data_IF_882349563666
#
_entry.id   IF_882349563666
#
_cell.length_a   1.000
_cell.length_b   1.000
_cell.length_c   1.000
_cell.angle_alpha   90.00
_cell.angle_beta   90.00
_cell.angle_gamma   90.00
#
_symmetry.space_group_name_H-M   'P 1'
#
loop_
_entity.id
_entity.type
_entity.pdbx_description
1 polymer ?
#
# COMPACT_ATOMS: atom_id res chain seq x y z
N UNK A 1 -15.58 -7.10 2.48
CA UNK A 1 -14.47 -7.00 2.36
C UNK A 1 -13.31 -7.21 3.47
N UNK A 2 -13.62 -7.98 4.03
CA UNK A 2 -11.97 -8.17 4.91
C UNK A 2 -10.96 -8.45 4.81
N UNK A 3 -9.90 -7.27 4.61
CA UNK A 3 -8.78 -7.84 4.60
C UNK A 3 -7.34 -7.61 5.88
N UNK A 4 -6.72 -8.79 5.43
CA UNK A 4 -5.68 -8.62 6.36
C UNK A 4 -4.09 -8.21 5.66
N UNK A 5 -3.71 -6.64 6.32
CA UNK A 5 -2.48 -6.49 5.87
C UNK A 5 -0.95 -6.73 5.98
N UNK A 6 -0.60 -7.63 5.90
CA UNK A 6 0.63 -8.23 5.62
C UNK A 6 1.91 -7.54 5.69
N UNK A 7 2.14 -6.70 5.97
CA UNK A 7 3.05 -5.64 5.49
C UNK A 7 4.38 -6.17 6.03
N UNK A 8 5.74 -6.27 5.30
CA UNK A 8 6.76 -6.83 6.00
C UNK A 8 7.00 -8.55 5.81
N UNK A 9 5.90 -9.12 5.24
CA UNK A 9 5.87 -10.21 5.29
C UNK A 9 6.21 -11.01 4.08
N UNK A 10 7.49 -12.11 3.66
CA UNK A 10 8.12 -12.68 2.64
C UNK A 10 6.74 -13.81 2.01
N UNK A 11 6.49 -13.99 0.93
CA UNK A 11 5.31 -14.57 0.05
C UNK A 11 5.36 -15.82 0.58
N UNK A 12 6.56 -16.54 0.76
CA UNK A 12 6.40 -17.90 1.67
C UNK A 12 5.82 -18.32 2.61
N UNK A 13 6.07 -17.11 3.78
CA UNK A 13 5.60 -17.12 5.32
C UNK A 13 3.96 -16.83 4.81
N UNK A 14 3.01 -16.11 4.07
CA UNK A 14 1.76 -15.78 3.68
C UNK A 14 1.61 -17.22 3.07
N UNK A 15 1.48 -17.32 1.94
CA UNK A 15 1.75 -18.95 2.04
C UNK A 15 1.12 -20.19 2.74
N UNK A 16 2.45 -20.37 3.70
CA UNK A 16 2.04 -20.89 5.18
C UNK A 16 0.58 -20.62 5.95
N UNK A 17 0.79 -19.96 6.01
CA UNK A 17 -0.68 -19.31 6.73
C UNK A 17 -1.89 -19.10 5.74
N UNK A 18 -2.02 -19.51 5.11
CA UNK A 18 -3.17 -18.49 3.84
C UNK A 18 -4.25 -19.85 4.87
N UNK A 19 -4.55 -20.65 5.42
CA UNK A 19 -5.34 -21.44 6.15
C UNK A 19 -6.42 -20.85 7.03
N UNK A 20 -5.01 -20.30 7.64
CA UNK A 20 -5.56 -19.71 9.30
C UNK A 20 -6.22 -18.40 9.14
N UNK A 21 -5.63 -17.34 7.87
CA UNK A 21 -6.11 -16.10 7.72
C UNK A 21 -7.77 -16.72 6.88
N UNK A 22 -7.94 -17.45 6.20
CA UNK A 22 -8.78 -17.97 6.04
C UNK A 22 -9.91 -18.10 7.04
N UNK A 23 -9.40 -19.32 7.91
CA UNK A 23 -10.95 -19.39 9.18
C UNK A 23 -10.69 -18.55 10.48
N UNK A 24 -9.58 -17.52 10.12
CA UNK A 24 -10.41 -16.69 10.77
C UNK A 24 -11.15 -15.14 10.37
N UNK A 25 -11.77 -15.84 9.10
CA UNK A 25 -12.84 -14.69 8.33
C UNK A 25 -11.94 -13.84 7.54
N UNK A 26 -10.89 -13.66 7.07
CA UNK A 26 -10.17 -12.79 6.13
C UNK A 26 -10.63 -13.42 4.31
N UNK A 27 -11.13 -12.46 3.75
CA UNK A 27 -11.39 -12.95 2.34
C UNK A 27 -10.36 -12.28 1.37
N UNK A 28 -9.28 -11.73 1.97
CA UNK A 28 -8.69 -11.36 1.36
C UNK A 28 -7.15 -11.15 1.65
N UNK A 29 -6.28 -10.22 1.40
CA UNK A 29 -4.92 -10.23 1.97
C UNK A 29 -4.17 -9.12 1.13
N UNK A 30 -3.37 -7.98 1.80
CA UNK A 30 -2.63 -6.67 1.05
C UNK A 30 -1.16 -7.23 1.14
N UNK A 31 -0.84 -7.27 0.52
CA UNK A 31 0.83 -7.40 0.81
C UNK A 31 1.83 -6.31 0.50
N UNK A 32 2.96 -6.26 0.78
CA UNK A 32 3.98 -5.48 0.51
C UNK A 32 4.31 -5.35 -0.82
N UNK A 33 4.61 -3.87 -0.76
CA UNK A 33 5.07 -4.00 -2.41
C UNK A 33 6.08 -4.52 -2.83
N UNK A 34 5.45 -4.96 -4.01
CA UNK A 34 6.91 -5.92 -4.83
C UNK A 34 7.48 -5.49 -5.93
N UNK A 35 7.77 -4.19 -5.63
CA UNK A 35 8.81 -3.10 -6.64
C UNK A 35 10.62 -3.72 -5.89
N UNK A 36 11.10 -3.70 -6.85
CA UNK A 36 12.80 -3.73 -6.41
C UNK A 36 12.74 -2.78 -5.65
N UNK A 37 13.69 -3.15 -4.54
CA UNK A 37 13.55 -1.86 -3.61
C UNK A 37 15.17 -1.47 -3.67
N UNK A 38 15.67 -0.06 -2.96
CA UNK A 38 16.70 0.41 -3.08
C UNK A 38 18.25 -0.19 -2.27
N UNK A 39 17.55 -1.19 -1.42
CA UNK A 39 18.60 -2.00 -0.14
C UNK A 39 18.02 -3.35 -0.38
N UNK A 40 19.10 -4.64 -0.14
CA UNK A 40 18.36 -5.88 -0.28
C UNK A 40 18.43 -6.30 1.28
N UNK A 41 17.27 -7.22 1.22
CA UNK A 41 16.95 -7.31 2.61
C UNK A 41 15.90 -6.58 3.70
N UNK A 42 15.51 -7.23 4.84
CA UNK A 42 13.83 -6.56 5.14
C UNK A 42 13.94 -5.12 5.42
N UNK A 43 15.33 -4.54 5.81
CA UNK A 43 14.94 -3.56 5.94
C UNK A 43 14.61 -2.46 7.25
N UNK A 44 14.11 -1.24 7.12
CA UNK A 44 13.26 -0.46 7.94
C UNK A 44 12.05 -0.85 7.64
N UNK A 45 10.60 -0.30 7.88
CA UNK A 45 9.17 -0.59 7.69
C UNK A 45 8.92 0.26 6.34
N UNK A 46 9.49 1.53 6.51
CA UNK A 46 9.40 1.92 5.50
C UNK A 46 10.10 1.65 3.94
N UNK A 47 10.99 0.84 4.36
CA UNK A 47 12.14 0.61 2.98
C UNK A 47 11.37 0.08 2.13
N UNK A 48 9.92 -0.84 1.81
CA UNK A 48 9.08 -1.18 1.35
C UNK A 48 8.58 0.09 -0.10
N UNK A 49 8.54 1.02 0.93
CA UNK A 49 7.76 2.28 0.20
C UNK A 49 8.83 3.29 -0.33
N UNK A 50 10.24 2.65 -0.40
CA UNK A 50 11.03 3.57 -1.11
C UNK A 50 11.60 2.33 -2.36
N UNK A 51 10.73 2.74 -3.49
CA UNK A 51 11.08 1.63 -4.92
C UNK A 51 11.97 2.05 -5.84
N UNK A 52 12.63 1.20 -6.47
CA UNK A 52 13.54 2.15 -7.60
C UNK A 52 13.36 1.99 -8.67
N UNK A 53 12.25 1.26 -9.10
CA UNK A 53 11.51 1.10 -10.39
C UNK A 53 10.38 0.29 -10.62
N UNK A 54 9.83 -0.26 -11.71
CA UNK A 54 8.15 -0.28 -12.04
C UNK A 54 8.38 -1.96 -12.54
N UNK A 55 9.28 -2.98 -11.33
CA UNK A 55 9.31 -4.44 -11.96
C UNK A 55 8.80 -5.32 -10.93
N UNK A 56 8.29 -6.34 -11.53
CA UNK A 56 8.07 -7.30 -10.01
C UNK A 56 9.28 -7.72 -9.37
N UNK A 57 9.67 -8.16 -8.06
CA UNK A 57 10.27 -8.97 -7.68
C UNK A 57 11.29 -7.89 -6.30
N UNK A 58 11.45 -8.43 -4.96
CA UNK A 58 12.28 -7.79 -4.23
C UNK A 58 12.64 -9.21 -3.08
N UNK A 59 13.74 -8.51 -1.75
CA UNK A 59 13.88 -9.73 -0.90
C UNK A 59 12.63 -10.31 -0.46
N UNK A 60 11.23 -9.85 -0.43
CA UNK A 60 9.66 -10.81 -0.24
C UNK A 60 9.21 -11.41 -1.02
N UNK A 61 10.05 -11.71 -1.88
CA UNK A 61 9.69 -12.18 -3.28
C UNK A 61 9.69 -12.03 -4.59
N UNK A 62 10.14 -13.37 -5.03
CA UNK A 62 10.07 -13.10 -6.60
C UNK A 62 8.69 -12.97 -7.39
N UNK A 63 8.72 -12.63 -8.44
CA UNK A 63 7.38 -12.79 -9.57
C UNK A 63 6.49 -13.95 -9.61
N UNK A 64 7.35 -14.77 -9.37
CA UNK A 64 6.81 -16.13 -9.96
C UNK A 64 6.17 -16.82 -8.34
N UNK A 65 6.85 -16.01 -6.99
CA UNK A 65 6.28 -16.36 -5.78
C UNK A 65 5.20 -15.46 -5.89
N UNK A 66 4.98 -14.49 -6.11
CA UNK A 66 3.41 -13.81 -6.42
C UNK A 66 2.63 -14.22 -7.31
N UNK A 67 2.77 -15.08 -8.30
CA UNK A 67 1.80 -15.79 -8.85
C UNK A 67 1.96 -16.67 -7.87
N UNK A 68 2.04 -17.45 -7.62
CA UNK A 68 1.82 -18.62 -6.78
C UNK A 68 1.14 -18.44 -5.52
N UNK A 69 1.26 -17.15 -4.76
CA UNK A 69 0.82 -16.75 -4.07
C UNK A 69 -0.71 -16.60 -4.47
N UNK A 70 -1.13 -15.62 -5.55
CA UNK A 70 -2.49 -15.28 -6.00
C UNK A 70 -2.97 -16.51 -6.33
N UNK A 71 -2.11 -17.85 -6.90
CA UNK A 71 -2.66 -19.27 -7.11
C UNK A 71 -3.70 -19.81 -6.24
N UNK A 72 -2.82 -19.69 -4.98
CA UNK A 72 -2.98 -20.78 -3.43
C UNK A 72 -4.03 -19.66 -2.87
N UNK A 73 -4.65 -18.35 -2.89
CA UNK A 73 -5.14 -17.34 -2.48
C UNK A 73 -6.69 -17.71 -3.05
N UNK A 74 -6.23 -17.40 -4.71
CA UNK A 74 -7.86 -18.16 -5.57
C UNK A 74 -8.20 -19.48 -5.30
N UNK A 75 -7.68 -21.04 -4.83
CA UNK A 75 -7.76 -21.62 -4.31
C UNK A 75 -8.75 -21.66 -3.05
N UNK A 76 -8.19 -20.77 -2.61
CA UNK A 76 -8.98 -20.60 -1.24
C UNK A 76 -10.23 -19.70 -0.69
N UNK A 77 -10.19 -19.05 -2.38
CA UNK A 77 -11.68 -18.23 -2.33
C UNK A 77 -11.49 -16.98 -1.83
N UNK A 78 -10.03 -16.58 -1.87
CA UNK A 78 -9.29 -15.29 -0.94
C UNK A 78 -8.86 -14.15 -1.88
N UNK A 79 -8.77 -13.08 -2.15
CA UNK A 79 -8.20 -12.11 -3.22
C UNK A 79 -6.70 -11.72 -2.42
N UNK A 80 -5.72 -11.71 -3.55
CA UNK A 80 -4.34 -10.75 -3.26
C UNK A 80 -4.35 -9.65 -3.62
N UNK A 81 -4.30 -8.48 -3.15
CA UNK A 81 -4.20 -7.17 -3.15
C UNK A 81 -2.42 -6.96 -2.87
N UNK A 82 -2.31 -6.20 -3.94
CA UNK A 82 -1.13 -5.33 -3.98
C UNK A 82 -0.61 -4.18 -3.45
N UNK A 83 0.52 -3.58 -2.45
CA UNK A 83 0.31 -2.47 -2.20
C UNK A 83 1.19 -1.74 -2.91
N UNK A 84 1.06 -0.37 -3.84
CA UNK A 84 1.85 -0.29 -5.47
C UNK A 84 2.24 1.75 -4.65
N UNK A 85 3.56 1.79 -5.07
CA UNK A 85 3.84 2.85 -4.72
C UNK A 85 4.17 3.89 -6.04
N UNK A 86 3.73 4.60 -6.80
CA UNK A 86 3.27 4.96 -7.73
C UNK A 86 3.30 6.47 -7.88
N UNK A 87 3.66 7.47 -6.33
CA UNK A 87 3.67 8.58 -6.84
C UNK A 87 4.80 8.97 -6.09
N UNK A 88 5.82 8.28 -6.04
CA UNK A 88 7.45 8.51 -6.08
C UNK A 88 8.59 7.20 -5.88
N UNK A 89 9.51 8.14 -5.82
CA UNK A 89 10.50 6.64 -6.05
C UNK A 89 11.50 7.26 -4.85
N UNK A 90 12.68 5.84 -4.47
CA UNK A 90 13.64 6.01 -3.74
C UNK A 90 14.11 7.47 -3.61
N UNK A 91 15.06 7.49 -2.51
CA UNK A 91 16.01 8.79 -2.56
C UNK A 91 17.64 8.21 -2.05
N UNK A 92 18.61 9.12 -2.63
CA UNK A 92 19.65 9.42 -2.27
C UNK A 92 19.87 8.99 -0.24
N UNK A 93 20.71 8.06 -0.02
CA UNK A 93 20.42 7.95 1.93
C UNK A 93 20.79 9.17 3.12
N UNK A 94 20.74 10.05 2.40
CA UNK A 94 20.69 11.45 2.74
C UNK A 94 19.18 12.32 3.33
N UNK A 95 19.10 12.24 4.65
CA UNK A 95 18.13 12.85 5.11
C UNK A 95 17.42 13.77 4.32
N UNK A 96 16.05 14.18 3.64
CA UNK A 96 14.98 15.35 2.97
C UNK A 96 15.99 15.67 1.58
N UNK A 97 17.01 14.14 1.05
CA UNK A 97 17.11 14.00 -0.45
C UNK A 97 15.69 13.93 -1.30
N UNK A 98 15.58 15.23 -2.03
CA UNK A 98 14.86 15.13 -3.31
C UNK A 98 15.73 14.42 -4.71
N UNK A 99 16.74 13.57 -4.87
CA UNK A 99 17.42 13.30 -5.94
C UNK A 99 17.11 11.55 -5.86
N UNK A 100 16.50 11.15 -6.71
CA UNK A 100 17.02 9.66 -6.93
C UNK A 100 17.81 8.94 -6.59
N UNK A 101 17.37 7.93 -6.05
CA UNK A 101 18.54 7.11 -5.66
C UNK A 101 19.60 6.43 -7.24
N UNK A 102 20.65 6.06 -6.59
CA UNK A 102 21.55 5.54 -7.58
C UNK A 102 21.23 4.36 -8.71
N UNK A 103 20.60 3.69 -7.73
CA UNK A 103 19.91 2.18 -7.94
C UNK A 103 18.59 2.32 -9.38
N UNK A 104 17.74 3.96 -9.60
CA UNK A 104 16.58 3.99 -9.87
C UNK A 104 17.26 4.22 -11.71
N UNK A 105 16.65 3.36 -12.39
CA UNK A 105 17.05 3.77 -14.03
C UNK A 105 17.24 5.05 -14.67
N UNK A 106 18.67 4.77 -15.36
CA UNK A 106 18.81 6.10 -16.22
C UNK A 106 18.14 6.79 -16.71
N UNK A 107 16.95 5.97 -17.27
CA UNK A 107 16.19 6.29 -18.30
C UNK A 107 15.06 7.20 -17.54
N UNK A 108 14.79 6.99 -15.88
CA UNK A 108 14.27 7.51 -14.73
C UNK A 108 15.15 9.20 -14.96
N UNK A 109 15.87 8.49 -14.44
CA UNK A 109 16.92 9.83 -13.78
C UNK A 109 17.22 10.72 -14.38
N UNK A 110 17.16 11.00 -15.51
CA UNK A 110 18.13 11.71 -16.62
C UNK A 110 16.68 12.10 -17.28
N UNK A 111 15.79 11.80 -17.13
CA UNK A 111 14.33 12.27 -17.92
C UNK A 111 13.67 13.48 -16.74
N UNK A 112 14.10 14.94 -17.27
CA UNK A 112 13.53 15.99 -16.21
C UNK A 112 12.21 16.31 -16.02
N UNK A 113 11.36 15.22 -17.10
CA UNK A 113 9.70 15.55 -17.36
C UNK A 113 9.14 13.97 -16.59
N UNK A 114 10.00 13.17 -16.05
CA UNK A 114 9.51 12.29 -15.31
C UNK A 114 9.44 12.83 -13.94
N UNK A 115 10.10 13.42 -13.13
CA UNK A 115 9.88 13.88 -11.91
C UNK A 115 9.42 15.57 -11.85
N UNK A 116 8.27 15.59 -10.15
CA UNK A 116 7.69 16.94 -9.87
C UNK A 116 9.19 17.37 -9.42
N UNK A 117 8.91 18.99 -9.24
CA UNK A 117 9.69 19.87 -9.02
C UNK A 117 10.38 19.72 -7.68
N UNK A 118 11.86 19.39 -7.91
CA UNK A 118 12.56 19.52 -6.29
C UNK A 118 12.07 19.99 -4.83
N UNK A 119 11.45 20.41 -4.75
CA UNK A 119 10.46 21.14 -3.89
C UNK A 119 9.47 20.50 -2.58
N UNK A 120 9.55 20.23 -1.35
CA UNK A 120 8.62 19.55 -0.78
C UNK A 120 7.60 20.54 -0.27
N UNK A 121 6.23 19.88 -0.31
CA UNK A 121 5.35 20.59 0.46
C UNK A 121 5.75 20.85 1.70
N UNK A 122 5.01 22.36 1.73
CA UNK A 122 4.92 23.27 3.53
C UNK A 122 3.30 23.31 3.64
N UNK A 123 2.56 23.27 2.85
CA UNK A 123 1.52 23.25 3.54
C UNK A 123 0.39 22.22 2.69
N UNK A 124 0.29 21.50 3.88
CA UNK A 124 -0.91 20.21 3.32
C UNK A 124 -2.24 20.69 3.58
N UNK A 125 -2.37 21.53 3.68
CA UNK A 125 -4.12 22.33 3.36
C UNK A 125 -4.15 22.89 2.15
N UNK A 126 -3.04 23.17 1.48
CA UNK A 126 -3.12 23.41 -0.35
C UNK A 126 -2.74 22.43 -0.97
N UNK A 127 -4.09 21.83 -1.15
CA UNK A 127 -3.95 21.05 -2.76
C UNK A 127 -3.37 20.84 -3.58
N UNK A 128 -3.00 22.30 -3.91
CA UNK A 128 -2.05 22.52 -5.22
C UNK A 128 -0.74 21.86 -5.18
N UNK A 129 -0.26 22.17 -3.83
CA UNK A 129 1.11 22.26 -3.24
C UNK A 129 1.17 20.40 -3.23
N UNK A 130 0.17 19.71 -2.38
CA UNK A 130 0.02 18.38 -2.09
C UNK A 130 0.02 17.50 -3.72
N UNK A 131 -0.64 17.98 -4.68
CA UNK A 131 -0.15 17.17 -5.35
C UNK A 131 0.75 17.59 -6.75
N UNK A 132 1.19 18.37 -7.09
CA UNK A 132 2.43 19.40 -7.65
C UNK A 132 3.88 18.67 -7.23
N UNK A 133 4.32 19.08 -5.40
CA UNK A 133 5.37 18.89 -5.27
C UNK A 133 6.05 17.57 -4.11
N UNK A 134 6.62 17.17 -4.07
CA UNK A 134 7.26 16.09 -3.27
C UNK A 134 6.89 15.96 -1.39
N UNK A 135 6.70 14.81 -1.43
CA UNK A 135 6.61 14.37 0.16
C UNK A 135 7.57 14.14 0.61
N UNK A 136 8.98 14.91 0.70
CA UNK A 136 9.82 14.07 1.29
C UNK A 136 10.88 13.16 0.69
N UNK A 137 10.78 12.73 -0.58
CA UNK A 137 10.95 11.71 -1.20
C UNK A 137 10.84 12.33 -2.88
N UNK A 138 11.69 12.02 -4.23
CA UNK A 138 11.63 12.31 -5.68
C UNK A 138 9.93 11.63 -6.12
N UNK A 139 9.49 13.20 -6.62
CA UNK A 139 7.76 12.51 -7.11
C UNK A 139 8.05 12.79 -7.89
N UNK A 140 6.99 11.53 -8.51
CA UNK A 140 7.11 11.31 -9.88
C UNK A 140 5.78 11.87 -10.15
N UNK A 141 6.15 12.41 -11.61
CA UNK A 141 5.11 13.75 -12.29
C UNK A 141 4.31 12.84 -13.18
N UNK A 142 3.43 12.46 -12.68
CA UNK A 142 1.83 11.84 -12.37
C UNK A 142 1.29 12.19 -14.20
N UNK A 143 1.27 13.49 -14.39
CA UNK A 143 0.80 14.14 -15.39
C UNK A 143 1.40 13.89 -16.87
N UNK A 144 2.32 13.21 -16.86
CA UNK A 144 3.42 12.84 -17.80
C UNK A 144 3.20 11.64 -18.26
N UNK A 145 2.30 11.13 -19.75
CA UNK A 145 1.75 10.02 -19.93
C UNK A 145 3.11 9.03 -20.20
N UNK A 146 4.19 9.53 -20.10
CA UNK A 146 5.55 8.54 -19.98
C UNK A 146 5.43 7.70 -19.18
N UNK A 147 5.42 8.32 -17.21
CA UNK A 147 5.74 7.96 -16.34
C UNK A 147 4.22 7.16 -16.02
N UNK A 148 3.14 7.76 -16.57
CA UNK A 148 1.56 6.57 -16.25
C UNK A 148 1.61 5.50 -17.31
N UNK A 149 2.74 4.94 -18.37
CA UNK A 149 2.50 4.32 -19.13
C UNK A 149 3.56 3.41 -18.64
N UNK A 150 5.07 3.43 -18.01
CA UNK A 150 5.65 2.18 -16.80
C UNK A 150 4.76 1.65 -15.98
N UNK A 151 3.85 2.57 -15.07
CA UNK A 151 3.16 2.39 -13.99
C UNK A 151 1.63 1.55 -14.54
N UNK A 152 1.48 1.73 -15.96
CA UNK A 152 0.36 0.77 -15.84
C UNK A 152 0.87 -0.48 -16.56
N UNK A 153 2.33 -0.39 -17.46
CA UNK A 153 3.04 -1.90 -17.59
C UNK A 153 2.80 -2.64 -16.23
N UNK A 154 3.74 -2.11 -15.22
CA UNK A 154 3.84 -2.66 -14.55
C UNK A 154 2.29 -3.70 -13.53
N UNK A 155 1.50 -2.89 -13.50
CA UNK A 155 0.05 -2.67 -13.16
C UNK A 155 -0.47 -4.04 -13.19
N UNK A 156 -0.16 -4.11 -14.69
CA UNK A 156 -0.79 -5.39 -15.96
C UNK A 156 0.28 -6.61 -15.45
N UNK A 157 1.43 -5.95 -15.36
CA UNK A 157 2.14 -7.69 -15.14
C UNK A 157 1.59 -7.86 -13.56
N UNK A 158 0.68 -7.15 -12.86
CA UNK A 158 0.66 -7.58 -11.83
C UNK A 158 -0.33 -8.58 -11.57
N UNK A 159 -1.45 -8.00 -12.47
CA UNK A 159 -3.20 -8.56 -13.24
C UNK A 159 -2.37 -10.24 -13.64
N UNK A 160 -1.79 -10.22 -14.56
CA UNK A 160 -1.37 -11.65 -15.25
C UNK A 160 -0.34 -12.86 -13.96
N UNK A 161 0.07 -12.09 -13.33
CA UNK A 161 0.18 -12.92 -12.02
C UNK A 161 -1.12 -13.42 -11.37
N UNK A 162 -2.22 -12.74 -11.87
CA UNK A 162 -3.61 -12.97 -10.81
C UNK A 162 -4.31 -11.67 -9.73
N UNK A 163 -3.16 -11.36 -9.37
CA UNK A 163 -3.54 -9.79 -8.33
C UNK A 163 -5.10 -9.38 -8.56
N UNK A 164 -5.79 -9.18 -7.54
CA UNK A 164 -7.19 -8.95 -7.32
C UNK A 164 -7.27 -7.83 -6.92
N UNK A 165 -6.27 -6.68 -6.92
CA UNK A 165 -6.59 -5.30 -6.97
C UNK A 165 -4.96 -4.95 -6.44
N UNK A 166 -5.48 -3.46 -5.99
CA UNK A 166 -4.46 -2.60 -5.76
C UNK A 166 -4.61 -1.20 -4.74
N UNK A 167 -4.16 -1.67 -3.63
CA UNK A 167 -3.67 -0.76 -2.81
C UNK A 167 -3.18 0.78 -3.36
N UNK A 168 -3.09 1.75 -3.30
CA UNK A 168 -1.77 2.82 -4.06
C UNK A 168 -1.77 3.46 -2.53
N UNK A 169 -0.55 3.26 -2.31
CA UNK A 169 0.25 4.40 -1.89
C UNK A 169 0.15 6.04 -1.92
N UNK A 170 -0.04 6.94 -0.83
CA UNK A 170 -0.01 8.21 -0.81
C UNK A 170 -1.25 8.58 -2.04
N UNK A 171 -1.97 7.83 -2.19
CA UNK A 171 -3.20 8.34 -3.19
C UNK A 171 -3.47 9.75 -3.32
N UNK A 172 -3.66 10.43 -1.65
CA UNK A 172 -4.06 12.20 -2.13
C UNK A 172 -3.09 12.71 -2.57
N UNK A 173 -1.50 12.47 -2.97
CA UNK A 173 -0.95 13.43 -3.08
C UNK A 173 -0.74 12.75 -4.87
N UNK A 174 -2.02 12.23 -5.30
CA UNK A 174 -1.99 12.07 -7.20
C UNK A 174 -3.06 13.23 -7.10
N UNK A 175 -3.39 13.94 -8.10
CA UNK A 175 -4.55 15.33 -8.27
C UNK A 175 -5.65 14.18 -9.12
N UNK A 176 -6.68 14.74 -9.31
CA UNK A 176 -7.90 13.77 -9.60
C UNK A 176 -7.76 14.98 -11.00
N UNK A 177 -9.11 14.08 -11.90
CA UNK A 177 -9.46 14.85 -13.17
C UNK A 177 -10.12 15.97 -12.86
N UNK A 178 -10.90 16.45 -12.11
CA UNK A 178 -11.50 17.68 -11.74
C UNK A 178 -10.09 18.39 -11.10
N UNK A 179 -8.54 18.24 -11.11
CA UNK A 179 -7.55 18.86 -11.07
C UNK A 179 -6.89 18.84 -11.86
N UNK A 180 -7.37 17.87 -13.33
CA UNK A 180 -6.58 17.96 -14.95
C UNK A 180 -5.45 16.88 -14.80
N UNK A 181 -5.45 15.99 -13.51
CA UNK A 181 -4.88 14.47 -13.49
C UNK A 181 -5.07 13.48 -13.75
N UNK A 182 -5.15 12.84 -15.29
CA UNK A 182 -5.96 12.08 -15.70
C UNK A 182 -5.34 10.50 -15.17
N UNK A 183 -4.75 10.24 -14.11
CA UNK A 183 -4.55 8.99 -13.29
C UNK A 183 -5.84 8.23 -13.08
N UNK A 184 -6.61 8.57 -12.07
CA UNK A 184 -7.35 8.02 -11.51
C UNK A 184 -8.69 7.50 -12.70
N UNK A 185 -8.94 7.72 -13.50
CA UNK A 185 -10.26 7.89 -14.11
C UNK A 185 -9.58 6.58 -15.10
N UNK A 186 -7.98 7.04 -15.86
CA UNK A 186 -7.60 5.93 -16.71
C UNK A 186 -7.70 4.21 -16.17
N UNK A 187 -6.82 4.50 -14.38
CA UNK A 187 -6.78 3.23 -14.24
C UNK A 187 -8.21 2.64 -13.93
N UNK A 188 -9.51 3.51 -13.01
CA UNK A 188 -11.12 2.51 -12.89
C UNK A 188 -11.39 2.31 -13.86
N UNK A 189 -11.09 2.87 -15.49
CA UNK A 189 -11.55 2.50 -16.89
C UNK A 189 -10.68 1.29 -17.04
N UNK A 190 -9.31 1.12 -16.90
CA UNK A 190 -8.56 0.22 -17.35
C UNK A 190 -8.77 -1.35 -16.62
N UNK A 191 -8.99 -1.51 -15.38
CA UNK A 191 -9.65 -2.37 -14.73
C UNK A 191 -11.40 -2.58 -14.38
N UNK A 192 -12.20 -2.04 -14.72
CA UNK A 192 -13.26 -1.77 -14.47
C UNK A 192 -14.08 -3.58 -15.00
N UNK A 193 -13.77 -3.45 -15.87
CA UNK A 193 -14.08 -5.46 -16.74
C UNK A 193 -13.54 -6.14 -16.03
N UNK A 194 -12.43 -6.30 -14.87
CA UNK A 194 -12.07 -7.64 -14.36
C UNK A 194 -13.08 -7.65 -13.39
N UNK A 195 -13.26 -9.30 -13.03
CA UNK A 195 -14.25 -9.82 -12.52
C UNK A 195 -13.41 -9.55 -10.48
N UNK A 196 -13.82 -9.03 -9.84
CA UNK A 196 -13.76 -9.30 -8.40
C UNK A 196 -12.60 -8.58 -8.26
N UNK A 197 -12.41 -7.78 -9.05
CA UNK A 197 -11.25 -6.71 -8.91
C UNK A 197 -11.53 -5.04 -8.35
N UNK A 198 -10.61 -5.20 -6.91
CA UNK A 198 -10.59 -4.02 -5.83
C UNK A 198 -9.72 -2.96 -6.46
N UNK A 199 -9.49 -1.23 -6.33
CA UNK A 199 -9.40 -1.00 -6.49
C UNK A 199 -9.19 0.58 -5.30
N UNK A 200 -8.13 0.76 -4.35
CA UNK A 200 -7.88 1.51 -3.17
C UNK A 200 -6.98 2.21 -2.94
N UNK A 201 -7.29 3.68 -2.66
CA UNK A 201 -6.07 4.95 -2.79
C UNK A 201 -6.16 4.76 -0.92
N UNK A 202 -4.80 4.91 -0.36
CA UNK A 202 -4.57 5.52 1.17
C UNK A 202 -4.74 7.61 0.64
N UNK A 203 -5.97 7.92 1.65
CA UNK A 203 -6.61 8.99 1.93
C UNK A 203 -6.42 8.97 3.18
N UNK A 204 -5.50 9.30 3.96
CA UNK A 204 -5.46 9.41 5.40
C UNK A 204 -5.30 10.86 5.69
N UNK A 205 -6.38 11.81 6.62
CA UNK A 205 -6.55 12.93 7.43
C UNK A 205 -6.75 13.88 5.99
N UNK A 206 -7.42 12.98 4.97
CA UNK A 206 -8.27 13.93 4.33
C UNK A 206 -9.53 14.28 4.81
N UNK A 207 -9.85 15.55 4.17
CA UNK A 207 -10.95 16.16 4.23
C UNK A 207 -12.74 14.81 3.68
N UNK A 208 -13.67 15.18 4.57
CA UNK A 208 -15.37 14.41 3.74
C UNK A 208 -15.30 14.60 2.41
N UNK A 209 -14.89 15.65 1.36
CA UNK A 209 -15.16 16.17 0.15
C UNK A 209 -14.20 15.20 -0.15
N UNK A 210 -12.78 15.65 0.21
CA UNK A 210 -11.66 14.80 -0.26
C UNK A 210 -11.85 13.39 -0.83
N UNK A 211 -12.38 12.81 0.58
CA UNK A 211 -12.69 10.96 0.41
C UNK A 211 -13.56 10.98 -0.67
N UNK A 212 -14.79 11.84 -0.38
CA UNK A 212 -15.63 11.51 -1.51
C UNK A 212 -15.38 11.78 -3.30
N UNK A 213 -14.65 12.54 -3.60
CA UNK A 213 -13.95 12.92 -4.47
C UNK A 213 -12.80 11.81 -4.93
N UNK A 214 -12.12 11.19 -4.38
CA UNK A 214 -11.64 9.67 -4.41
C UNK A 214 -12.70 9.01 -4.88
N UNK A 215 -13.52 8.39 -3.98
CA UNK A 215 -14.42 7.72 -3.96
C UNK A 215 -15.49 7.71 -5.05
N UNK A 216 -15.14 8.65 -6.48
CA UNK A 216 -15.61 8.30 -7.47
C UNK A 216 -14.91 6.99 -8.46
N UNK A 217 -13.87 7.04 -8.27
CA UNK A 217 -12.97 6.10 -8.93
C UNK A 217 -12.13 4.90 -8.40
N UNK A 218 -12.23 5.18 -6.71
CA UNK A 218 -11.83 3.84 -6.02
C UNK A 218 -12.18 4.40 -4.57
N UNK A 219 -12.26 2.77 -4.19
CA UNK A 219 -12.48 2.78 -3.02
C UNK A 219 -11.38 3.64 -1.64
N UNK A 220 -11.76 4.18 -1.18
CA UNK A 220 -10.57 4.87 -0.17
C UNK A 220 -10.17 3.85 0.93
N UNK A 221 -9.12 3.81 1.56
CA UNK A 221 -8.53 3.05 2.87
C UNK A 221 -8.62 4.78 3.30
N UNK A 222 -8.98 5.22 4.68
CA UNK A 222 -9.29 5.75 5.75
C UNK A 222 -9.26 5.27 6.95
N UNK A 223 -9.16 6.08 8.21
CA UNK A 223 -9.54 5.65 9.53
C UNK A 223 -10.71 6.58 10.09
N UNK A 224 -11.32 7.65 9.28
CA UNK A 224 -12.70 8.74 8.99
C UNK A 224 -13.73 8.38 8.39
N UNK A 225 -14.05 7.85 9.15
CA UNK A 225 -15.97 7.54 8.59
C UNK A 225 -17.09 8.15 9.02
N UNK A 226 -17.29 9.35 8.10
CA UNK A 226 -18.72 10.28 8.56
C UNK A 226 -20.00 10.08 7.81
N UNK A 227 -20.61 8.72 8.06
CA UNK A 227 -21.71 8.06 7.24
C UNK A 227 -21.72 8.63 6.14
N UNK A 228 -21.18 8.92 4.99
CA UNK A 228 -21.21 9.37 4.27
C UNK A 228 -20.51 8.01 3.02
N UNK A 229 -21.56 7.17 2.27
CA UNK A 229 -20.91 5.92 0.97
C UNK A 229 -20.20 5.39 1.18
N UNK A 230 -20.69 4.64 2.88
CA UNK A 230 -19.72 3.59 3.35
C UNK A 230 -19.44 1.85 2.61
N UNK A 231 -20.00 2.22 1.33
CA UNK A 231 -19.31 1.14 -0.08
C UNK A 231 -18.21 1.84 -0.33
N UNK A 232 -17.80 3.11 -0.38
CA UNK A 232 -16.50 3.43 -1.09
C UNK A 232 -15.51 3.45 0.10
N UNK A 233 -15.60 3.34 1.97
CA UNK A 233 -14.40 3.55 2.03
C UNK A 233 -14.32 1.76 2.31
N UNK A 234 -12.86 1.77 3.00
CA UNK A 234 -12.24 0.56 3.47
C UNK A 234 -11.64 1.64 4.92
N UNK A 235 -12.30 0.85 6.20
CA UNK A 235 -11.94 1.11 7.45
C UNK A 235 -10.47 0.26 8.16
N UNK A 236 -10.13 1.02 9.15
CA UNK A 236 -9.06 0.12 9.78
C UNK A 236 -9.37 1.18 11.51
N UNK A 237 -9.19 0.01 12.07
CA UNK A 237 -8.75 0.71 13.31
C UNK A 237 -7.05 0.60 13.81
N UNK A 238 -6.12 -0.01 12.59
CA UNK A 238 -4.98 0.66 13.54
C UNK A 238 -4.18 0.22 11.55
N UNK A 239 -3.43 0.81 11.09
CA UNK A 239 -2.74 0.75 10.06
C UNK A 239 -1.18 0.72 10.28
N UNK A 240 -0.55 0.37 9.23
CA UNK A 240 1.26 0.32 9.59
C UNK A 240 2.07 1.43 10.03
N UNK A 241 1.00 2.68 9.14
CA UNK A 241 1.90 4.50 10.01
C UNK A 241 1.56 4.53 11.57
N UNK A 242 -0.19 4.26 11.30
CA UNK A 242 -0.25 4.69 12.87
C UNK A 242 0.59 3.50 14.31
N UNK A 243 0.96 2.95 13.94
CA UNK A 243 1.73 1.82 14.65
C UNK A 243 3.56 2.18 14.67
N UNK A 244 3.66 2.55 13.39
CA UNK A 244 5.22 3.10 13.28
C UNK A 244 5.47 4.35 13.08
N UNK A 245 4.59 5.16 12.47
CA UNK A 245 5.25 6.33 12.47
C UNK A 245 5.40 7.32 13.06
N UNK A 246 6.30 8.44 13.50
CA UNK A 246 6.32 9.13 14.20
C UNK A 246 5.58 10.45 13.86
N UNK A 247 5.90 10.77 13.01
CA UNK A 247 5.08 11.71 12.47
C UNK A 247 3.39 11.62 12.72
N UNK A 248 3.08 10.73 12.33
CA UNK A 248 2.33 10.18 12.80
C UNK A 248 1.79 9.99 14.44
N UNK A 249 2.53 10.59 14.83
CA UNK A 249 2.15 10.09 16.74
C UNK A 249 2.29 8.89 16.60
N UNK A 250 2.53 7.45 16.41
CA UNK A 250 2.36 6.04 16.31
C UNK A 250 1.41 5.96 17.39
N UNK A 251 -0.13 6.65 17.47
CA UNK A 251 -1.16 7.12 18.60
C UNK A 251 -1.62 5.22 18.57
N UNK A 252 -1.19 4.22 17.88
CA UNK A 252 -1.85 3.20 18.06
C UNK A 252 -0.91 1.85 18.62
N UNK A 253 0.66 2.40 18.48
CA UNK A 253 1.63 1.69 19.26
C UNK A 253 1.39 1.23 20.86
N UNK A 254 0.68 2.03 21.36
CA UNK A 254 0.34 1.41 22.75
C UNK A 254 -1.07 0.97 23.11
N UNK A 255 -1.52 0.72 22.37
CA UNK A 255 -2.74 -0.02 22.12
C UNK A 255 -2.38 -1.88 22.63
N UNK A 256 -3.01 -2.39 23.30
CA UNK A 256 -2.72 -3.95 22.84
C UNK A 256 -3.49 -4.91 21.98
N UNK A 257 -3.23 -5.80 21.96
CA UNK A 257 -3.30 -6.96 20.41
C UNK A 257 -5.53 -6.83 20.60
N UNK A 258 -5.60 -7.08 21.93
CA UNK A 258 -6.92 -6.54 22.53
C UNK A 258 -7.96 -5.98 22.20
N UNK A 259 -6.95 -4.79 22.60
CA UNK A 259 -7.82 -3.45 22.12
C UNK A 259 -7.52 -3.10 20.38
N UNK A 260 -6.44 -3.74 20.06
CA UNK A 260 -7.04 -3.41 18.43
C UNK A 260 -7.92 -4.47 17.87
N UNK A 261 -8.13 -5.90 18.49
CA UNK A 261 -8.89 -6.63 17.76
C UNK A 261 -10.67 -5.82 18.38
N UNK A 262 -10.08 -5.36 19.52
CA UNK A 262 -11.82 -4.92 19.44
C UNK A 262 -12.68 -4.12 19.38
N UNK A 263 -11.57 -3.07 18.90
CA UNK A 263 -11.74 -1.65 17.80
C UNK A 263 -12.40 -2.41 16.50
N UNK A 264 -11.35 -3.82 15.76
CA UNK A 264 -11.80 -4.05 14.69
C UNK A 264 -12.82 -4.69 14.80
N UNK A 265 -13.21 -5.55 15.51
CA UNK A 265 -15.16 -6.09 15.46
C UNK A 265 -15.82 -4.97 15.48
N UNK A 266 -15.87 -3.96 16.43
CA UNK A 266 -16.87 -3.10 16.18
C UNK A 266 -16.91 -2.38 14.40
N UNK A 267 -15.55 -2.35 14.31
CA UNK A 267 -15.73 -1.99 12.79
C UNK A 267 -16.27 -2.97 11.58
N UNK A 268 -16.14 -4.13 11.77
CA UNK A 268 -17.27 -5.27 11.46
C UNK A 268 -17.91 -5.41 11.44
N UNK A 269 -18.98 -4.74 12.67
CA UNK A 269 -20.70 -5.12 12.94
C UNK A 269 -20.53 -4.21 12.59
N UNK A 270 -20.29 -2.86 11.71
CA UNK A 270 -20.82 -1.92 11.05
C UNK A 270 -20.81 -1.46 10.22
N UNK A 271 -19.67 -1.83 9.37
CA UNK A 271 -19.38 -2.15 7.79
C UNK A 271 -18.77 -3.12 7.09
N UNK A 272 -19.09 -3.01 6.10
CA UNK A 272 -18.38 -4.34 5.03
C UNK A 272 -17.23 -3.94 4.84
N UNK A 273 -16.75 -2.82 4.70
CA UNK A 273 -15.15 -3.00 3.84
C UNK A 273 -13.87 -2.50 5.08
N UNK A 274 -13.74 -3.97 5.78
CA UNK A 274 -12.66 -3.43 7.00
C UNK A 274 -11.08 -4.18 6.48
N UNK A 275 -10.37 -3.33 6.96
CA UNK A 275 -8.61 -4.07 6.72
C UNK A 275 -8.02 -3.82 8.43
N UNK A 276 -7.23 -4.51 8.77
CA UNK A 276 -6.81 -5.72 10.29
C UNK A 276 -5.46 -5.14 9.43
N UNK A 277 -4.52 -5.14 10.55
CA UNK A 277 -2.63 -4.93 10.32
C UNK A 277 -2.72 -5.86 11.37
N UNK A 278 -1.72 -6.95 10.72
CA UNK A 278 -1.10 -7.82 11.06
C UNK A 278 0.30 -7.09 11.84
N UNK A 279 0.50 -7.39 13.47
CA UNK A 279 1.36 -6.32 13.96
C UNK A 279 2.40 -7.13 13.76
N UNK A 280 4.04 -7.20 13.53
CA UNK A 280 4.94 -7.58 14.05
C UNK A 280 5.00 -7.80 15.56
N UNK A 281 5.24 -9.31 15.86
CA UNK A 281 4.89 -9.76 16.84
C UNK A 281 5.51 -8.61 18.11
N UNK A 282 5.46 -8.57 19.19
CA UNK A 282 5.71 -7.95 20.40
C UNK A 282 6.76 -6.81 20.86
N UNK A 283 7.33 -6.60 19.76
CA UNK A 283 8.65 -5.84 19.50
C UNK A 283 8.19 -4.36 18.57
N UNK A 284 7.84 -3.39 19.17
CA UNK A 284 7.54 -2.50 18.19
C UNK A 284 8.73 -1.77 17.73
N UNK A 285 9.59 -3.04 16.76
CA UNK A 285 10.57 -2.74 15.82
C UNK A 285 10.40 -3.69 14.93
N UNK A 286 11.05 -3.34 13.66
CA UNK A 286 10.84 -4.05 12.41
C UNK A 286 11.82 -5.45 12.59
N UNK A 287 11.86 -5.42 13.79
CA UNK A 287 12.19 -6.91 14.04
C UNK A 287 11.50 -8.24 14.07
N UNK A 288 10.24 -8.16 13.15
CA UNK A 288 9.58 -9.21 13.38
C UNK A 288 10.52 -10.63 12.83
N UNK A 289 10.31 -11.75 13.50
CA UNK A 289 11.51 -12.60 13.20
C UNK A 289 11.20 -13.29 12.15
N UNK A 290 9.69 -13.20 11.39
CA UNK A 290 9.67 -13.35 9.91
C UNK A 290 10.86 -13.18 9.18
N UNK A 291 10.70 -11.87 9.77
CA UNK A 291 11.38 -10.79 8.32
C UNK A 291 13.22 -10.58 8.42
N UNK A 292 12.92 -10.96 9.85
CA UNK A 292 15.03 -11.13 10.14
C UNK A 292 15.00 -12.96 9.82
N UNK A 293 14.21 -13.72 9.87
CA UNK A 293 15.22 -14.88 9.97
C UNK A 293 14.04 -15.44 9.20
N UNK A 294 14.34 -15.70 8.26
CA UNK A 294 13.56 -16.36 7.04
C UNK A 294 13.52 -17.84 6.78
N UNK A 295 14.63 -18.70 8.16
CA UNK A 295 14.51 -19.72 8.12
C UNK A 295 13.69 -20.20 9.74
N UNK A 296 12.59 -19.20 10.15
CA UNK A 296 11.79 -19.30 11.48
C UNK A 296 10.49 -19.48 10.87
N UNK A 297 10.62 -20.70 10.00
CA UNK A 297 8.52 -21.18 9.65
C UNK A 297 8.05 -21.58 10.53
N UNK A 298 8.42 -22.11 12.03
CA UNK A 298 7.25 -22.50 12.81
C UNK A 298 6.73 -21.18 13.58
N UNK A 299 6.95 -19.61 13.32
CA UNK A 299 6.47 -18.53 14.04
C UNK A 299 5.26 -18.50 13.38
N UNK A 300 4.52 -18.69 14.62
CA UNK A 300 2.66 -18.39 14.22
C UNK A 300 2.53 -16.79 14.47
N UNK A 301 1.71 -16.50 13.36
CA UNK A 301 1.18 -15.19 13.59
C UNK A 301 0.21 -15.09 14.49
N UNK A 302 0.39 -14.24 15.63
CA UNK A 302 -0.86 -13.83 16.64
C UNK A 302 -1.98 -13.11 16.36
N UNK A 303 -3.02 -13.08 14.94
CA UNK A 303 -4.26 -12.38 14.81
C UNK A 303 -4.86 -12.81 15.70
N UNK A 304 -5.37 -11.58 16.61
CA UNK A 304 -6.14 -11.89 18.01
C UNK A 304 -7.72 -11.82 17.48
N UNK A 305 -8.01 -11.52 15.76
CA UNK A 305 -9.15 -11.34 15.88
C UNK A 305 -9.83 -12.79 16.11
N UNK A 306 -10.93 -12.37 16.88
CA UNK A 306 -12.28 -13.76 16.85
C UNK A 306 -13.60 -12.61 17.73
#
# INVERSE_FOLDING_TARGET
MRTLHLLGWPIWAIIEHLDEFKNQGFDSIQITPVQPLKEEGPGEWWLPYQPVNFEIGNWFGSKEDLCKLCNETSIRGMRTFVDVVCNHLASQPFTGSLEPHDSVPDKYKHNPNFWKPKRNVTNWNNRHEVISLCMGLPGLNITNDEVQHEIFKFLDELVKCGVKGFRFDAAKSIGLPEEGVHFWDRIANRYKTLPDFEIYGEVIFGSTELIDSYGKYMKVLTNIYQGRHPENVILFAESHDSFNDEDLNKYSNSWTDEQVAYKYRDLCDRFENTMYYARPNNDHSWNNPIVKDANNRGQKIKVLYR
#
